data_IF_435224636906
#
_entry.id   IF_435224636906
#
_cell.length_a   1.000
_cell.length_b   1.000
_cell.length_c   1.000
_cell.angle_alpha   90.00
_cell.angle_beta   90.00
_cell.angle_gamma   90.00
#
_symmetry.space_group_name_H-M   'P 1'
#
loop_
_entity.id
_entity.type
_entity.pdbx_description
1 polymer ?
#
# COMPACT_ATOMS: atom_id res chain seq x y z
N UNK A 1 -26.58 31.22 -75.15
CA UNK A 1 -26.67 31.87 -74.18
C UNK A 1 -26.36 30.55 -72.97
N UNK A 2 -26.04 28.93 -73.23
CA UNK A 2 -26.31 27.53 -72.30
C UNK A 2 -24.76 27.87 -72.43
N UNK A 3 -23.41 27.86 -72.85
CA UNK A 3 -22.30 27.18 -72.30
C UNK A 3 -21.56 28.63 -71.08
N UNK A 4 -22.36 29.77 -71.55
CA UNK A 4 -22.03 30.41 -69.70
C UNK A 4 -22.06 30.28 -68.34
N UNK A 5 -23.48 29.66 -68.35
CA UNK A 5 -23.73 28.81 -67.43
C UNK A 5 -23.51 27.26 -66.93
N UNK A 6 -22.66 26.17 -67.70
CA UNK A 6 -21.69 25.55 -66.86
C UNK A 6 -20.22 25.89 -66.65
N UNK A 7 -19.93 26.82 -66.78
CA UNK A 7 -18.82 27.08 -66.38
C UNK A 7 -18.81 28.23 -64.75
N UNK A 8 -19.87 28.81 -65.03
CA UNK A 8 -20.43 29.43 -63.51
C UNK A 8 -20.42 28.44 -62.37
N UNK A 9 -21.24 27.45 -63.02
CA UNK A 9 -21.00 26.01 -61.96
C UNK A 9 -20.17 25.13 -61.78
N UNK A 10 -18.82 25.24 -62.55
CA UNK A 10 -17.97 24.59 -62.27
C UNK A 10 -17.15 24.99 -61.41
N UNK A 11 -16.78 26.38 -61.36
CA UNK A 11 -16.03 27.46 -60.70
C UNK A 11 -16.31 27.41 -59.04
N UNK A 12 -17.54 27.37 -58.94
CA UNK A 12 -18.27 27.70 -57.58
C UNK A 12 -18.47 25.77 -56.80
N UNK A 13 -18.62 24.78 -57.72
CA UNK A 13 -18.52 23.53 -57.09
C UNK A 13 -16.70 23.23 -56.92
N UNK A 14 -15.73 23.51 -57.33
CA UNK A 14 -14.51 23.44 -57.24
C UNK A 14 -13.98 24.38 -55.81
N UNK A 15 -14.39 25.65 -55.56
CA UNK A 15 -14.51 26.48 -54.80
C UNK A 15 -15.35 25.71 -53.21
N UNK A 16 -16.08 25.57 -53.32
CA UNK A 16 -16.90 24.72 -52.23
C UNK A 16 -15.91 23.21 -51.60
N UNK A 17 -15.78 22.68 -52.41
CA UNK A 17 -15.10 21.47 -52.07
C UNK A 17 -13.63 21.69 -51.39
N UNK A 18 -12.85 22.49 -51.79
CA UNK A 18 -11.42 22.84 -51.47
C UNK A 18 -11.81 23.44 -49.86
N UNK A 19 -12.70 24.21 -49.50
CA UNK A 19 -12.85 25.20 -48.28
C UNK A 19 -13.00 24.00 -47.44
N UNK A 20 -14.18 23.03 -48.14
CA UNK A 20 -14.57 21.82 -47.28
C UNK A 20 -13.68 20.76 -46.48
N UNK A 21 -12.34 20.67 -47.44
CA UNK A 21 -11.40 19.97 -47.32
C UNK A 21 -10.39 20.50 -46.06
N UNK A 22 -10.32 21.86 -46.12
CA UNK A 22 -9.64 23.17 -45.30
C UNK A 22 -10.19 22.89 -44.06
N UNK A 23 -11.71 23.02 -43.89
CA UNK A 23 -11.94 23.08 -42.55
C UNK A 23 -12.02 21.68 -42.11
N UNK A 24 -12.47 20.62 -42.65
CA UNK A 24 -11.88 18.73 -42.18
C UNK A 24 -10.59 19.21 -41.45
N UNK A 25 -9.77 19.44 -42.11
CA UNK A 25 -8.15 19.34 -41.85
C UNK A 25 -7.93 20.13 -40.44
N UNK A 26 -8.59 21.11 -40.64
CA UNK A 26 -8.38 21.80 -39.28
C UNK A 26 -8.91 21.32 -38.26
N UNK A 27 -10.34 20.54 -38.34
CA UNK A 27 -11.14 20.49 -37.07
C UNK A 27 -10.15 18.94 -36.68
N UNK A 28 -9.58 17.88 -37.58
CA UNK A 28 -8.84 16.88 -37.47
C UNK A 28 -7.55 17.24 -36.72
N UNK A 29 -6.93 18.42 -37.06
CA UNK A 29 -5.78 19.39 -36.36
C UNK A 29 -5.71 19.67 -34.89
N UNK A 30 -6.73 20.41 -35.00
CA UNK A 30 -7.88 20.79 -33.27
C UNK A 30 -8.17 19.38 -32.56
N UNK A 31 -8.38 18.57 -33.16
CA UNK A 31 -9.15 17.07 -32.35
C UNK A 31 -7.41 16.42 -31.33
N UNK A 32 -6.75 16.47 -32.50
CA UNK A 32 -5.44 16.15 -32.00
C UNK A 32 -4.40 16.44 -30.91
N UNK A 33 -4.74 17.69 -31.11
CA UNK A 33 -3.93 18.97 -30.12
C UNK A 33 -4.78 18.74 -28.73
N UNK A 34 -5.69 18.86 -28.58
CA UNK A 34 -6.40 18.62 -27.11
C UNK A 34 -6.53 17.25 -26.87
N UNK A 35 -6.62 15.84 -27.67
CA UNK A 35 -6.02 14.52 -27.02
C UNK A 35 -4.66 14.60 -26.28
N UNK A 36 -3.64 15.53 -26.62
CA UNK A 36 -1.76 15.43 -26.45
C UNK A 36 -2.05 16.22 -24.94
N UNK A 37 -2.84 16.61 -24.54
CA UNK A 37 -2.52 16.89 -22.89
C UNK A 37 -3.28 16.41 -21.67
N UNK A 38 -2.84 15.16 -21.72
CA UNK A 38 -3.39 13.79 -20.50
C UNK A 38 -2.00 14.40 -19.61
N UNK A 39 -2.68 15.79 -19.03
CA UNK A 39 -2.09 16.11 -17.69
C UNK A 39 -1.97 14.56 -16.98
N UNK A 40 -0.24 14.15 -16.98
CA UNK A 40 0.10 13.57 -15.79
C UNK A 40 0.19 14.26 -14.48
N UNK A 41 -0.93 13.52 -13.98
CA UNK A 41 -0.80 14.06 -12.48
C UNK A 41 0.18 13.45 -11.82
N UNK A 42 1.71 13.98 -11.46
CA UNK A 42 2.19 13.63 -10.59
C UNK A 42 1.78 13.67 -9.82
N UNK A 43 0.98 12.27 -8.41
CA UNK A 43 0.67 12.12 -7.61
C UNK A 43 2.37 12.14 -6.96
N UNK A 44 2.26 13.74 -6.30
CA UNK A 44 3.52 13.91 -4.99
C UNK A 44 3.35 13.00 -3.77
N UNK A 45 4.21 12.37 -3.64
CA UNK A 45 4.65 11.21 -2.88
C UNK A 45 4.87 12.17 -1.54
N UNK A 46 3.71 12.93 -1.04
CA UNK A 46 4.08 13.90 -0.28
C UNK A 46 3.63 12.95 1.28
N UNK A 47 4.68 12.83 1.99
CA UNK A 47 4.28 12.51 4.10
C UNK A 47 5.28 11.68 4.33
N UNK A 48 5.11 11.22 5.41
CA UNK A 48 5.85 10.10 6.07
C UNK A 48 6.42 8.70 5.62
N UNK A 49 7.05 8.03 4.75
CA UNK A 49 7.11 6.68 4.78
C UNK A 49 8.28 6.09 5.29
N UNK A 50 7.80 4.31 5.45
CA UNK A 50 9.24 3.59 6.33
C UNK A 50 9.55 2.83 5.22
N UNK A 51 10.61 2.68 5.55
CA UNK A 51 11.84 2.07 4.42
C UNK A 51 11.19 0.53 4.42
N UNK A 52 10.17 -0.21 4.75
CA UNK A 52 9.98 -1.41 5.07
C UNK A 52 8.35 -1.60 5.21
N UNK A 53 7.99 -2.58 5.11
CA UNK A 53 6.71 -3.44 5.03
C UNK A 53 6.02 -3.89 6.24
N UNK A 54 7.48 -4.46 6.30
CA UNK A 54 7.57 -5.00 8.03
C UNK A 54 8.93 -5.48 8.16
N UNK A 55 9.36 -5.75 9.38
CA UNK A 55 10.72 -5.66 10.05
C UNK A 55 10.48 -7.53 10.25
N UNK A 56 11.62 -7.84 9.95
CA UNK A 56 12.23 -8.98 10.71
C UNK A 56 13.20 -8.90 11.71
N UNK A 57 12.67 -9.51 12.90
CA UNK A 57 13.58 -9.29 14.19
C UNK A 57 14.48 -10.85 14.62
N UNK A 58 14.93 -11.16 14.36
CA UNK A 58 15.87 -12.45 14.48
C UNK A 58 16.44 -12.66 16.22
N UNK A 59 15.45 -13.35 17.07
CA UNK A 59 15.59 -13.52 18.45
C UNK A 59 16.99 -13.18 18.99
N UNK A 60 18.04 -13.45 18.60
CA UNK A 60 19.16 -13.05 19.11
C UNK A 60 19.93 -12.00 18.58
N UNK A 61 18.83 -11.02 17.98
CA UNK A 61 19.80 -9.52 17.38
C UNK A 61 19.67 -8.98 18.59
N UNK A 62 20.86 -7.84 18.93
CA UNK A 62 20.90 -6.42 19.66
C UNK A 62 19.97 -5.30 19.00
N UNK A 63 19.09 -5.74 17.73
CA UNK A 63 18.72 -4.50 17.28
C UNK A 63 18.36 -4.26 15.79
N UNK A 64 17.49 -4.06 15.38
CA UNK A 64 16.91 -3.79 14.15
C UNK A 64 17.02 -2.54 13.76
N UNK A 65 17.58 -1.62 13.17
CA UNK A 65 16.62 0.00 12.55
C UNK A 65 16.05 -0.84 11.03
N UNK A 66 15.17 0.99 11.20
CA UNK A 66 14.11 0.73 9.82
C UNK A 66 14.32 2.56 9.71
N UNK A 67 14.64 2.41 8.79
CA UNK A 67 14.39 4.01 8.14
C UNK A 67 13.12 4.57 7.57
N UNK A 68 13.07 5.90 8.32
CA UNK A 68 11.77 6.71 8.43
C UNK A 68 12.36 8.15 7.17
N UNK A 69 11.15 8.36 6.28
CA UNK A 69 11.69 8.84 5.40
C UNK A 69 10.30 10.32 5.29
N UNK A 70 10.78 11.68 5.42
CA UNK A 70 9.77 12.48 5.43
C UNK A 70 10.21 12.68 3.56
N UNK A 71 8.99 12.62 2.52
CA UNK A 71 8.77 12.87 1.33
C UNK A 71 8.46 14.96 1.18
N UNK A 72 7.15 14.68 2.52
CA UNK A 72 6.70 16.34 2.42
C UNK A 72 7.90 17.80 2.40
N UNK A 73 7.50 19.10 2.45
CA UNK A 73 8.01 19.82 2.84
C UNK A 73 8.09 20.39 4.27
N UNK A 74 7.39 20.03 5.30
CA UNK A 74 7.50 19.99 6.07
C UNK A 74 7.39 19.46 7.10
N UNK A 75 8.31 19.92 8.35
CA UNK A 75 8.59 19.12 9.22
C UNK A 75 7.45 17.82 9.78
N UNK A 76 7.66 17.07 10.58
CA UNK A 76 7.00 16.16 11.29
C UNK A 76 7.26 15.90 12.50
N UNK A 77 6.85 15.53 13.41
CA UNK A 77 7.35 14.63 14.53
C UNK A 77 6.90 13.08 14.56
N UNK A 78 7.89 12.58 14.78
CA UNK A 78 7.42 10.62 14.40
C UNK A 78 7.88 10.36 15.93
N UNK A 79 6.48 9.56 16.31
CA UNK A 79 6.41 8.87 17.70
C UNK A 79 6.31 7.43 17.39
N UNK A 80 7.11 6.38 17.80
CA UNK A 80 7.20 5.14 17.36
C UNK A 80 7.17 4.53 19.07
N UNK A 81 6.73 3.32 18.64
CA UNK A 81 5.86 2.53 19.46
C UNK A 81 6.01 0.47 19.09
N UNK A 82 6.35 -0.30 19.76
CA UNK A 82 5.67 -1.61 19.14
C UNK A 82 4.93 -2.22 20.36
N UNK A 83 3.92 -2.46 19.79
CA UNK A 83 2.69 -3.16 20.40
C UNK A 83 2.71 -4.73 20.34
N UNK A 84 1.61 -5.20 21.20
CA UNK A 84 1.55 -6.79 21.09
C UNK A 84 0.36 -6.94 19.95
N UNK A 85 0.60 -8.51 19.30
CA UNK A 85 -0.63 -8.55 18.45
C UNK A 85 -1.77 -8.10 18.39
N UNK A 86 -2.29 -8.32 20.38
CA UNK A 86 -4.08 -7.81 20.00
C UNK A 86 -3.95 -5.87 19.91
N UNK A 87 -2.87 -5.50 19.71
CA UNK A 87 -2.50 -3.75 20.09
C UNK A 87 -2.91 -2.85 20.83
N UNK A 88 -2.99 -3.66 21.72
CA UNK A 88 -3.58 -2.85 23.25
C UNK A 88 -2.69 -2.62 24.69
N UNK A 89 -1.60 -3.62 24.38
CA UNK A 89 -0.75 -3.35 24.76
C UNK A 89 0.91 -2.76 24.57
N UNK A 90 1.61 -2.31 25.10
CA UNK A 90 3.02 -2.02 24.56
C UNK A 90 3.90 -3.49 24.84
N UNK A 91 4.62 -4.00 23.76
CA UNK A 91 5.23 -5.04 23.19
C UNK A 91 6.50 -4.95 24.32
N UNK A 92 7.33 -5.94 24.61
CA UNK A 92 9.02 -5.99 25.16
C UNK A 92 9.79 -5.24 24.58
N UNK A 93 9.58 -3.94 23.80
CA UNK A 93 10.47 -3.62 23.18
C UNK A 93 10.74 -2.00 23.04
N UNK A 94 11.94 -1.41 22.90
CA UNK A 94 12.44 0.11 23.19
C UNK A 94 12.44 0.35 22.05
N UNK A 95 12.02 1.64 21.36
CA UNK A 95 12.27 2.04 20.11
C UNK A 95 13.24 3.34 20.43
N UNK A 96 14.68 3.92 19.50
CA UNK A 96 15.21 4.94 20.05
C UNK A 96 15.64 5.39 18.32
N UNK A 97 15.30 6.63 18.28
CA UNK A 97 14.53 7.73 19.30
C UNK A 97 13.38 7.26 19.11
N UNK A 98 12.63 7.04 20.38
CA UNK A 98 10.93 7.07 20.57
C UNK A 98 10.34 7.90 20.56
N UNK A 99 10.62 9.43 19.83
CA UNK A 99 10.41 10.88 19.53
C UNK A 99 10.91 11.81 18.97
N UNK A 100 10.89 12.47 18.11
CA UNK A 100 11.93 13.30 17.42
C UNK A 100 11.55 13.93 16.03
N UNK A 101 12.04 14.98 15.85
CA UNK A 101 11.50 15.88 14.80
C UNK A 101 12.09 15.17 13.20
N UNK A 102 11.84 15.15 12.47
CA UNK A 102 11.96 14.64 10.95
C UNK A 102 11.99 16.39 9.57
N UNK A 103 12.73 16.39 9.57
CA UNK A 103 12.21 18.23 9.00
C UNK A 103 11.84 17.62 7.07
N UNK A 104 11.46 18.57 6.71
CA UNK A 104 11.19 18.02 5.11
C UNK A 104 12.50 17.80 4.30
N UNK A 105 12.16 16.79 3.07
CA UNK A 105 12.89 15.94 2.57
C UNK A 105 14.16 15.25 3.32
N UNK A 106 13.78 14.88 4.39
CA UNK A 106 15.30 14.26 5.30
C UNK A 106 14.62 12.60 5.49
N UNK A 107 15.72 11.72 6.09
CA UNK A 107 15.40 10.36 6.19
C UNK A 107 16.13 10.44 7.58
N UNK A 108 15.60 9.64 8.27
CA UNK A 108 16.58 9.16 9.43
C UNK A 108 16.19 7.35 10.09
N UNK A 109 16.62 7.07 10.87
CA UNK A 109 16.38 5.82 11.34
C UNK A 109 16.02 5.23 12.50
N UNK A 110 15.32 4.29 12.93
CA UNK A 110 14.59 4.14 13.92
C UNK A 110 15.12 2.83 14.28
N UNK A 111 15.98 2.94 15.59
CA UNK A 111 16.26 0.96 16.12
C UNK A 111 15.41 0.43 17.30
N UNK A 112 15.20 -0.40 17.29
CA UNK A 112 13.86 -1.56 17.54
C UNK A 112 15.02 -2.50 18.84
N UNK A 113 14.69 -2.65 19.69
CA UNK A 113 15.57 -3.31 20.84
C UNK A 113 14.55 -3.98 21.35
N UNK A 114 14.68 -5.38 21.33
CA UNK A 114 14.06 -6.39 22.19
C UNK A 114 14.24 -6.24 23.77
N UNK A 115 13.61 -6.06 24.93
CA UNK A 115 14.31 -5.88 25.99
C UNK A 115 13.42 -6.83 27.09
N UNK A 116 12.98 -8.08 26.58
CA UNK A 116 12.34 -9.13 27.04
C UNK A 116 11.29 -9.75 26.51
N UNK A 117 10.70 -10.52 27.09
CA UNK A 117 9.23 -11.47 26.76
C UNK A 117 9.49 -12.55 26.31
N UNK A 118 8.57 -13.53 26.78
CA UNK A 118 8.83 -14.80 26.31
C UNK A 118 8.22 -15.39 24.81
N UNK A 119 8.66 -15.35 23.85
CA UNK A 119 8.37 -15.75 22.43
C UNK A 119 8.95 -17.72 22.20
N UNK A 120 8.22 -18.31 21.75
CA UNK A 120 8.17 -19.02 21.04
C UNK A 120 9.38 -19.62 20.60
N UNK A 121 10.30 -20.55 20.87
CA UNK A 121 11.30 -21.14 20.18
C UNK A 121 11.48 -21.81 18.71
N UNK A 122 10.19 -22.11 18.78
CA UNK A 122 9.72 -22.88 17.40
C UNK A 122 8.73 -22.42 16.14
N UNK A 123 8.63 -21.08 16.33
CA UNK A 123 7.58 -20.77 15.29
C UNK A 123 7.88 -19.07 15.68
N UNK A 124 7.60 -18.10 14.68
CA UNK A 124 7.14 -16.45 14.96
C UNK A 124 6.19 -16.11 15.50
N UNK A 125 6.53 -15.57 16.00
CA UNK A 125 5.50 -14.27 17.28
C UNK A 125 5.48 -12.87 16.27
N UNK A 126 4.54 -12.28 16.15
CA UNK A 126 3.87 -11.19 15.65
C UNK A 126 3.51 -10.03 16.91
N UNK A 127 4.38 -8.77 16.62
CA UNK A 127 4.50 -7.72 16.76
C UNK A 127 3.77 -6.55 16.26
N UNK A 128 3.56 -4.98 16.51
CA UNK A 128 3.24 -4.00 15.48
C UNK A 128 4.02 -2.79 15.85
N UNK A 129 4.93 -2.84 15.11
CA UNK A 129 5.70 -1.31 14.89
C UNK A 129 4.81 -0.65 14.45
N UNK A 130 4.41 0.34 15.57
CA UNK A 130 3.15 1.78 14.80
C UNK A 130 4.56 2.95 15.00
N UNK A 131 4.45 3.67 13.82
CA UNK A 131 4.99 4.56 13.52
C UNK A 131 3.89 5.77 13.48
N UNK A 132 3.96 7.11 14.54
CA UNK A 132 2.49 8.28 14.04
C UNK A 132 4.03 9.27 13.34
N UNK A 133 2.87 10.09 12.79
CA UNK A 133 3.41 11.26 12.19
C UNK A 133 2.58 12.22 12.14
N UNK A 134 3.05 12.68 12.83
CA UNK A 134 2.22 14.15 13.86
C UNK A 134 2.80 15.53 13.06
N UNK A 135 1.64 16.21 12.30
CA UNK A 135 2.30 17.81 11.56
C UNK A 135 2.36 18.36 12.43
N UNK A 136 2.95 19.94 12.73
CA UNK A 136 2.68 21.11 12.79
C UNK A 136 1.70 21.64 13.54
N UNK A 137 1.37 22.16 14.48
CA UNK A 137 0.07 22.75 14.51
C UNK A 137 0.53 24.15 13.90
N UNK A 138 -0.12 25.07 13.50
CA UNK A 138 -0.02 26.54 13.15
C UNK A 138 0.82 27.46 13.85
N UNK A 139 0.93 27.12 14.82
CA UNK A 139 1.35 28.28 15.79
C UNK A 139 2.48 27.67 16.74
N UNK A 140 2.65 26.33 16.30
CA UNK A 140 3.63 25.76 17.05
C UNK A 140 5.16 26.33 16.42
N UNK A 141 6.00 26.41 18.17
CA UNK A 141 7.32 27.03 17.66
C UNK A 141 8.32 26.20 16.75
N UNK A 142 8.01 24.61 16.63
CA UNK A 142 8.66 24.02 15.72
C UNK A 142 7.84 23.90 14.31
N UNK A 143 6.78 24.52 14.00
CA UNK A 143 6.57 25.05 12.78
C UNK A 143 7.19 26.20 11.82
N UNK A 144 8.10 25.53 10.66
CA UNK A 144 8.87 26.15 9.98
C UNK A 144 7.48 26.95 8.85
N UNK A 145 6.51 27.63 8.55
CA UNK A 145 5.98 28.05 7.67
C UNK A 145 5.96 29.67 8.02
N UNK A 146 5.32 30.15 6.39
CA UNK A 146 5.43 31.30 6.73
C UNK A 146 4.21 31.82 7.40
N UNK A 147 4.01 32.35 8.34
CA UNK A 147 2.98 33.24 8.22
C UNK A 147 2.28 34.09 7.32
N UNK A 148 1.34 33.48 6.63
CA UNK A 148 0.58 34.39 5.27
C UNK A 148 0.48 35.39 5.97
N UNK A 149 0.74 36.73 5.43
CA UNK A 149 0.67 37.89 5.90
C UNK A 149 -1.15 38.68 5.94
N UNK A 150 -1.63 38.61 7.05
CA UNK A 150 -2.83 39.62 7.12
C UNK A 150 -3.62 40.27 5.88
N UNK A 151 -4.63 39.07 5.20
CA UNK A 151 -5.90 39.20 4.49
C UNK A 151 -6.84 38.50 5.42
N UNK A 152 -8.47 38.80 5.57
CA UNK A 152 -9.46 38.23 6.08
C UNK A 152 -10.09 37.34 4.76
N UNK A 153 -9.55 36.24 4.80
CA UNK A 153 -9.59 35.18 3.60
C UNK A 153 -10.05 34.06 4.93
N UNK A 154 -10.81 33.71 5.27
CA UNK A 154 -11.25 32.17 6.01
C UNK A 154 -10.17 31.33 4.86
N UNK A 155 -10.01 30.68 5.40
CA UNK A 155 -8.82 29.38 5.07
C UNK A 155 -9.21 28.17 6.06
N UNK A 156 -9.48 27.31 6.01
CA UNK A 156 -9.88 26.28 6.61
C UNK A 156 -8.55 25.22 6.40
N UNK A 157 -7.85 24.90 7.09
CA UNK A 157 -6.96 23.95 7.40
C UNK A 157 -6.79 22.66 8.08
N UNK A 158 -6.75 21.61 7.46
CA UNK A 158 -7.28 19.94 7.66
C UNK A 158 -5.86 19.82 8.23
N UNK A 159 -5.19 19.05 9.27
CA UNK A 159 -4.11 18.39 9.66
C UNK A 159 -4.67 16.62 10.39
N UNK A 160 -3.91 16.26 9.02
CA UNK A 160 -3.90 14.55 9.62
C UNK A 160 -2.78 13.80 10.14
N UNK A 161 -2.86 13.74 11.41
CA UNK A 161 -1.93 12.47 11.77
C UNK A 161 -2.16 11.12 11.68
N UNK A 162 -0.99 10.51 10.62
CA UNK A 162 -1.14 9.71 10.18
C UNK A 162 -0.28 8.54 11.23
N UNK A 163 -0.69 7.13 11.67
CA UNK A 163 -0.47 6.11 12.44
C UNK A 163 0.07 4.95 11.24
N UNK A 164 1.22 4.72 11.24
CA UNK A 164 1.72 3.66 9.99
C UNK A 164 1.99 2.51 10.93
N UNK A 165 1.50 1.86 11.11
CA UNK A 165 1.62 -0.03 11.43
C UNK A 165 1.87 -1.06 10.84
N UNK A 166 3.32 -1.40 10.92
CA UNK A 166 3.76 -2.82 10.07
C UNK A 166 4.06 -3.63 11.00
N UNK A 167 3.97 -4.48 10.41
CA UNK A 167 4.48 -6.07 11.30
C UNK A 167 5.55 -5.88 11.66
N UNK A 168 6.02 -6.18 13.09
CA UNK A 168 7.29 -6.80 13.59
C UNK A 168 7.18 -8.32 13.67
N UNK A 169 7.54 -9.19 13.44
CA UNK A 169 8.20 -10.58 13.57
C UNK A 169 9.20 -11.18 14.18
N UNK A 170 8.87 -11.66 15.49
CA UNK A 170 10.20 -12.29 16.10
C UNK A 170 10.45 -13.26 15.78
N UNK A 171 11.53 -13.56 15.09
CA UNK A 171 12.01 -14.84 14.65
C UNK A 171 13.11 -15.62 15.10
N UNK A 172 12.56 -16.97 15.86
CA UNK A 172 14.07 -17.81 16.13
C UNK A 172 14.92 -18.47 15.47
N UNK A 173 15.97 -18.25 15.89
CA UNK A 173 17.33 -19.18 15.27
C UNK A 173 16.55 -20.46 14.87
N UNK A 174 15.77 -20.97 15.26
CA UNK A 174 15.28 -22.23 14.19
C UNK A 174 14.41 -22.17 13.45
N UNK A 175 14.24 -21.29 13.06
CA UNK A 175 13.08 -20.95 12.04
C UNK A 175 13.25 -20.13 10.55
N UNK A 176 14.48 -21.04 9.76
CA UNK A 176 15.23 -20.85 8.68
C UNK A 176 14.30 -20.59 7.31
N UNK A 177 14.38 -19.55 6.63
CA UNK A 177 13.95 -19.59 5.54
C UNK A 177 12.93 -18.42 5.08
N UNK A 178 12.07 -18.39 3.95
CA UNK A 178 11.20 -17.14 3.36
C UNK A 178 9.92 -18.53 3.44
N UNK A 179 8.70 -17.25 4.29
CA UNK A 179 7.65 -17.60 4.02
C UNK A 179 7.28 -18.36 2.75
N UNK A 180 7.17 -17.42 1.57
CA UNK A 180 7.28 -17.68 0.11
C UNK A 180 7.71 -18.73 -0.61
N UNK A 181 8.74 -19.53 0.34
CA UNK A 181 9.08 -20.43 -0.13
C UNK A 181 8.74 -21.83 0.51
N UNK A 182 7.67 -21.33 1.61
CA UNK A 182 7.02 -22.87 2.14
C UNK A 182 5.21 -22.83 1.83
N UNK A 183 5.10 -21.70 1.12
CA UNK A 183 3.64 -21.83 1.06
C UNK A 183 2.64 -22.81 0.71
N UNK A 184 3.44 -23.37 -0.25
CA UNK A 184 2.68 -24.59 -0.93
C UNK A 184 2.19 -25.59 0.02
N UNK A 185 2.84 -25.45 1.48
CA UNK A 185 2.35 -26.52 2.30
C UNK A 185 1.06 -25.73 2.86
N UNK A 186 0.39 -24.58 2.97
CA UNK A 186 -0.52 -24.18 3.13
C UNK A 186 -1.62 -24.80 2.48
N UNK A 187 -2.94 -25.69 3.22
CA UNK A 187 -3.77 -26.41 2.83
C UNK A 187 -5.18 -25.38 2.67
N UNK A 188 -5.54 -25.80 2.28
CA UNK A 188 -7.08 -24.83 2.09
C UNK A 188 -8.49 -25.75 2.46
N UNK A 189 -9.33 -26.21 2.64
CA UNK A 189 -10.70 -26.56 2.74
C UNK A 189 -11.80 -26.21 2.61
N UNK A 190 -12.66 -26.37 2.32
CA UNK A 190 -14.19 -26.15 2.18
C UNK A 190 -15.25 -27.16 2.84
N UNK A 191 -15.84 -26.25 3.72
CA UNK A 191 -16.78 -27.54 4.82
C UNK A 191 -17.84 -26.25 4.95
N UNK A 192 -19.26 -26.93 3.88
CA UNK A 192 -20.65 -26.05 4.32
C UNK A 192 -20.27 -24.23 3.21
N UNK A 193 -20.79 -23.37 4.38
CA UNK A 193 -20.41 -21.73 3.82
C UNK A 193 -18.75 -21.04 4.41
N UNK A 194 -17.91 -22.46 4.94
CA UNK A 194 -17.05 -22.16 5.51
C UNK A 194 -15.90 -22.46 4.57
N UNK A 195 -14.68 -21.47 4.19
CA UNK A 195 -13.22 -22.09 3.68
C UNK A 195 -12.41 -21.77 5.13
N UNK A 196 -11.31 -23.26 5.34
CA UNK A 196 -10.20 -23.02 6.23
C UNK A 196 -8.59 -23.08 5.50
N UNK A 197 -8.14 -21.84 6.16
CA UNK A 197 -6.92 -22.39 5.46
C UNK A 197 -5.88 -22.64 6.77
N UNK A 198 -4.90 -23.83 6.62
CA UNK A 198 -4.40 -23.90 7.56
C UNK A 198 -2.96 -24.05 7.50
N UNK A 199 -2.44 -23.30 8.19
CA UNK A 199 -0.89 -23.19 7.98
C UNK A 199 0.43 -24.33 9.11
N UNK A 200 0.80 -25.28 8.58
CA UNK A 200 1.52 -25.92 9.56
C UNK A 200 3.12 -25.50 8.99
N UNK A 201 3.43 -24.39 9.14
CA UNK A 201 4.76 -23.92 8.91
C UNK A 201 5.11 -22.98 10.26
N UNK A 202 6.17 -22.67 10.69
CA UNK A 202 6.43 -22.20 11.55
C UNK A 202 6.49 -20.52 11.06
N UNK A 203 6.06 -20.14 10.21
CA UNK A 203 5.96 -18.71 9.39
C UNK A 203 4.36 -17.70 9.95
N UNK A 204 4.40 -17.16 9.85
CA UNK A 204 2.87 -16.05 9.66
C UNK A 204 3.17 -15.96 7.81
N UNK A 205 2.28 -16.48 7.70
CA UNK A 205 1.99 -16.17 6.52
C UNK A 205 0.72 -15.49 5.86
N UNK A 206 2.08 -14.10 5.60
CA UNK A 206 0.96 -13.27 4.84
C UNK A 206 0.35 -13.59 3.71
N UNK A 207 -0.78 -12.54 4.10
CA UNK A 207 -1.57 -12.67 2.09
C UNK A 207 -2.03 -11.71 2.08
N UNK A 208 -2.01 -10.70 0.90
CA UNK A 208 -1.88 -9.44 0.18
C UNK A 208 -3.05 -9.64 -0.53
N UNK A 209 -4.01 -11.00 -1.01
CA UNK A 209 -5.06 -10.79 -1.68
C UNK A 209 -5.42 -12.74 -2.05
N UNK A 210 -6.85 -12.92 -1.57
CA UNK A 210 -6.89 -13.85 -1.63
C UNK A 210 -8.34 -14.34 -2.04
N UNK A 211 -8.87 -14.96 -3.52
CA UNK A 211 -9.73 -15.54 -4.36
C UNK A 211 -10.67 -16.81 -4.22
N UNK A 212 -11.60 -16.92 -4.17
CA UNK A 212 -12.54 -18.16 -4.08
C UNK A 212 -12.81 -18.10 -5.80
N UNK A 213 -12.86 -18.82 -6.77
CA UNK A 213 -13.28 -18.85 -8.16
C UNK A 213 -13.45 -17.23 -8.66
N UNK A 214 -12.24 -16.72 -8.57
CA UNK A 214 -12.32 -15.43 -8.89
C UNK A 214 -12.80 -14.43 -7.98
N UNK A 215 -13.66 -14.28 -7.24
CA UNK A 215 -14.47 -13.88 -6.26
C UNK A 215 -13.41 -13.40 -4.93
N UNK A 216 -13.03 -11.97 -4.25
CA UNK A 216 -12.81 -11.69 -2.97
C UNK A 216 -12.91 -12.62 -2.22
N UNK A 217 -12.06 -13.19 -1.23
CA UNK A 217 -11.97 -13.54 -0.08
C UNK A 217 -11.92 -12.52 0.55
N UNK A 218 -12.84 -12.47 2.06
CA UNK A 218 -12.82 -11.30 2.88
C UNK A 218 -12.07 -12.05 4.01
N UNK A 219 -11.02 -11.27 4.21
CA UNK A 219 -10.44 -11.87 5.37
C UNK A 219 -10.51 -10.62 6.47
N UNK A 220 -10.48 -10.88 7.41
CA UNK A 220 -10.46 -10.15 8.51
C UNK A 220 -8.90 -10.24 8.93
N UNK A 221 -7.89 -10.69 8.96
CA UNK A 221 -6.84 -10.71 9.49
C UNK A 221 -6.19 -10.69 7.52
N UNK A 222 -4.90 -9.97 7.77
CA UNK A 222 -3.91 -10.06 6.60
C UNK A 222 -2.87 -11.36 7.06
N UNK A 223 -3.37 -12.40 7.69
CA UNK A 223 -2.22 -13.19 7.34
C UNK A 223 -2.80 -14.86 8.37
N UNK A 224 -1.92 -15.79 7.91
CA UNK A 224 -2.27 -16.90 9.32
C UNK A 224 -1.36 -17.30 9.40
N UNK A 225 -1.91 -16.95 11.43
CA UNK A 225 -0.83 -17.83 12.08
C UNK A 225 0.30 -18.61 11.95
N UNK A 226 1.56 -18.74 12.33
CA UNK A 226 1.98 -20.09 12.10
C UNK A 226 1.26 -21.16 13.36
N UNK A 227 1.38 -22.91 12.34
CA UNK A 227 1.24 -23.53 13.49
C UNK A 227 -0.75 -23.68 13.51
N UNK A 228 -1.26 -23.16 12.46
CA UNK A 228 -2.90 -22.77 13.29
C UNK A 228 -3.63 -22.71 11.52
N UNK A 229 -5.25 -23.01 11.98
CA UNK A 229 -5.81 -22.43 11.20
C UNK A 229 -6.72 -21.34 11.47
N UNK A 230 -6.92 -20.71 10.07
CA UNK A 230 -8.21 -19.70 10.20
C UNK A 230 -9.01 -19.60 9.19
N UNK A 231 -10.28 -19.19 9.62
CA UNK A 231 -11.59 -19.27 9.04
C UNK A 231 -12.11 -18.54 8.49
N UNK A 232 -12.78 -18.27 7.20
CA UNK A 232 -13.64 -17.55 6.75
C UNK A 232 -14.81 -17.93 6.22
N UNK A 233 -15.64 -16.67 5.82
CA UNK A 233 -16.82 -16.87 5.23
C UNK A 233 -16.78 -17.01 3.58
N UNK A 234 -17.15 -18.15 3.26
CA UNK A 234 -16.91 -18.82 1.98
C UNK A 234 -18.11 -17.53 0.54
N UNK A 235 -17.65 -16.73 -0.16
CA UNK A 235 -17.87 -16.08 -0.89
C UNK A 235 -19.25 -16.49 -1.79
N UNK A 236 -20.49 -15.90 -1.79
CA UNK A 236 -21.89 -16.24 -2.09
C UNK A 236 -22.06 -16.66 -3.43
N UNK A 237 -22.28 -17.41 -3.79
CA UNK A 237 -22.55 -19.05 -4.62
C UNK A 237 -21.15 -19.40 -5.06
N UNK A 238 -20.11 -19.90 -4.81
CA UNK A 238 -19.10 -20.91 -4.43
C UNK A 238 -19.68 -21.96 -3.96
N UNK A 239 -19.12 -23.32 -4.51
CA UNK A 239 -20.12 -24.62 -4.38
C UNK A 239 -18.69 -25.24 -3.24
N UNK A 240 -18.89 -26.27 -3.22
CA UNK A 240 -17.60 -27.14 -2.52
C UNK A 240 -15.99 -27.47 -3.26
N UNK A 241 -16.56 -27.52 -4.70
CA UNK A 241 -15.37 -27.55 -5.28
C UNK A 241 -15.21 -26.30 -5.82
N UNK A 242 -13.79 -25.38 -5.81
CA UNK A 242 -13.35 -24.36 -5.87
C UNK A 242 -11.95 -24.38 -6.29
N UNK A 243 -11.48 -23.12 -6.83
CA UNK A 243 -10.32 -22.90 -7.35
C UNK A 243 -9.87 -21.92 -6.59
N UNK A 244 -8.83 -22.19 -5.65
CA UNK A 244 -8.37 -20.21 -4.31
C UNK A 244 -7.06 -20.21 -4.93
N UNK A 245 -6.88 -18.84 -5.29
CA UNK A 245 -6.02 -18.08 -6.09
C UNK A 245 -5.63 -16.92 -4.62
N UNK A 246 -4.51 -17.21 -4.00
CA UNK A 246 -3.84 -16.17 -3.16
C UNK A 246 -2.45 -15.80 -3.17
N UNK A 247 -2.23 -14.45 -2.38
CA UNK A 247 -0.85 -14.22 -2.85
C UNK A 247 0.10 -14.23 -1.76
N UNK A 248 0.74 -14.90 -1.04
CA UNK A 248 1.75 -14.95 -0.23
C UNK A 248 2.65 -13.43 -0.49
N UNK A 249 3.28 -12.66 0.90
CA UNK A 249 3.81 -11.68 0.87
C UNK A 249 5.05 -12.37 1.77
N UNK A 250 6.27 -12.32 0.89
CA UNK A 250 7.51 -12.51 2.03
C UNK A 250 8.34 -11.61 2.85
N UNK A 251 9.77 -12.08 3.33
CA UNK A 251 10.29 -11.10 4.53
C UNK A 251 10.67 -9.91 3.69
N UNK A 252 11.12 -9.60 2.43
CA UNK A 252 11.02 -8.19 2.03
C UNK A 252 10.02 -7.39 0.88
N UNK A 253 8.96 -7.92 1.17
CA UNK A 253 7.66 -7.42 0.68
C UNK A 253 7.40 -7.85 -0.67
N UNK A 254 8.25 -8.81 -1.05
CA UNK A 254 8.01 -9.82 -2.46
C UNK A 254 6.73 -10.70 -2.44
N UNK A 255 6.08 -10.61 -3.66
CA UNK A 255 4.70 -11.34 -3.31
C UNK A 255 4.94 -12.46 -4.50
N UNK A 256 4.21 -13.49 -3.88
CA UNK A 256 4.18 -15.11 -4.60
C UNK A 256 2.77 -15.21 -4.53
N UNK A 257 1.98 -16.18 -5.62
CA UNK A 257 0.94 -15.84 -6.29
C UNK A 257 0.94 -17.58 -5.88
N UNK A 258 -0.18 -18.27 -5.21
CA UNK A 258 -0.17 -19.49 -5.34
C UNK A 258 -1.97 -19.88 -5.62
N UNK A 259 -2.38 -21.16 -6.60
CA UNK A 259 -3.48 -22.01 -6.90
C UNK A 259 -3.25 -23.24 -6.76
N UNK A 260 -4.63 -23.05 -5.91
CA UNK A 260 -5.00 -24.90 -5.24
C UNK A 260 -6.41 -25.06 -5.66
N UNK A 261 -6.74 -26.14 -6.19
CA UNK A 261 -8.20 -26.93 -6.69
C UNK A 261 -8.57 -27.50 -5.07
N UNK A 262 -9.47 -27.53 -4.58
CA UNK A 262 -10.57 -27.39 -3.60
C UNK A 262 -11.86 -28.24 -3.53
N UNK A 263 -11.90 -29.81 -3.52
CA UNK A 263 -13.15 -30.48 -3.81
C UNK A 263 -13.89 -30.83 -2.44
#
# INVERSE_FOLDING_TARGET
>A
MIIILFVIWGVIAGCRSEMVNKLRIVRIVSGILISGMSCMALADDSGVSLGATRVIYPFDSKGVTLSVDNKAGNPFLIKSVVLDESTKKAAPFVVTPPLFRLDGGQRNAIKITRTGGDYPADRESLNWLCVQSIPPEPDAAWAEGKKEGGGAKASVSVQLSLNSCIKLLVRPDAVHGNPVDVADKVSWTIKGKDITASNPTPFYMNVSRATVNGRKLNMERSYIPPFSDEKYSLPEGVMAKATIQWTVVGDYGEQKEKTVTVN
#
